data_IF_138800606988
#
_entry.id   IF_138800606988
#
_cell.length_a   1.000
_cell.length_b   1.000
_cell.length_c   1.000
_cell.angle_alpha   90.00
_cell.angle_beta   90.00
_cell.angle_gamma   90.00
#
_symmetry.space_group_name_H-M   'P 1'
#
loop_
_entity.id
_entity.type
_entity.pdbx_description
1 polymer ?
#
# COMPACT_ATOMS: atom_id res chain seq x y z
N UNK A 1 24.81 -22.66 -42.15
CA UNK A 1 25.18 -21.49 -41.21
C UNK A 1 23.81 -20.78 -40.86
N UNK A 2 23.06 -21.46 -40.00
CA UNK A 2 21.95 -20.53 -39.43
C UNK A 2 22.34 -20.08 -38.55
N UNK A 3 22.00 -19.03 -38.36
CA UNK A 3 22.63 -18.03 -37.41
C UNK A 3 20.92 -17.67 -36.48
N UNK A 4 21.00 -18.62 -35.44
CA UNK A 4 19.89 -18.20 -34.41
C UNK A 4 20.00 -16.98 -34.07
N UNK A 5 19.00 -15.64 -34.37
CA UNK A 5 19.05 -14.54 -34.03
C UNK A 5 18.11 -14.67 -32.50
N UNK A 6 18.70 -15.09 -31.17
CA UNK A 6 18.21 -14.72 -30.10
C UNK A 6 17.77 -13.60 -30.17
N UNK A 7 16.60 -13.16 -30.41
CA UNK A 7 15.70 -11.64 -30.21
C UNK A 7 15.72 -11.95 -28.25
N UNK A 8 16.79 -10.99 -28.42
CA UNK A 8 16.39 -10.96 -26.45
C UNK A 8 15.37 -9.55 -26.27
N UNK A 9 13.97 -10.19 -26.16
CA UNK A 9 13.39 -9.21 -26.23
C UNK A 9 13.36 -8.79 -24.57
N UNK A 10 14.28 -7.82 -24.27
CA UNK A 10 14.19 -7.08 -22.76
C UNK A 10 13.18 -6.94 -23.12
N UNK A 11 11.96 -7.53 -21.94
CA UNK A 11 10.62 -7.02 -21.13
C UNK A 11 10.70 -5.54 -20.67
N UNK A 12 10.36 -4.73 -21.20
CA UNK A 12 10.64 -3.36 -20.44
C UNK A 12 9.60 -3.26 -19.01
N UNK A 13 10.27 -3.54 -17.94
CA UNK A 13 9.62 -4.07 -16.73
C UNK A 13 9.15 -2.59 -16.31
N UNK A 14 7.92 -1.98 -16.17
CA UNK A 14 7.50 -1.75 -16.15
C UNK A 14 7.55 -0.98 -14.33
N UNK A 15 7.28 0.56 -14.46
CA UNK A 15 7.53 1.16 -13.63
C UNK A 15 6.08 1.64 -12.82
N UNK A 16 5.40 1.27 -11.58
CA UNK A 16 4.46 1.01 -10.68
C UNK A 16 4.68 2.14 -9.78
N UNK A 17 3.71 2.88 -9.87
CA UNK A 17 3.81 4.49 -8.54
C UNK A 17 3.02 3.80 -7.39
N UNK A 18 3.40 4.38 -6.18
CA UNK A 18 2.55 4.02 -4.89
C UNK A 18 2.69 4.54 -3.79
N UNK A 19 1.81 5.41 -3.66
CA UNK A 19 2.19 6.10 -2.00
C UNK A 19 2.03 5.02 -0.99
N UNK A 20 3.65 5.75 -0.43
CA UNK A 20 3.95 4.99 1.11
C UNK A 20 5.37 3.92 0.64
N UNK A 21 5.77 3.62 1.37
CA UNK A 21 7.07 2.87 1.25
C UNK A 21 6.70 1.45 0.79
N UNK A 22 8.33 1.07 0.10
CA UNK A 22 8.12 -0.55 0.23
C UNK A 22 7.52 -1.23 1.39
N UNK A 23 6.80 -2.36 1.35
CA UNK A 23 5.99 -3.36 2.06
C UNK A 23 4.79 -2.56 2.74
N UNK A 24 4.62 -1.48 2.31
CA UNK A 24 3.11 -0.47 2.17
C UNK A 24 1.64 -1.69 1.65
N UNK A 25 0.72 -1.67 2.49
CA UNK A 25 -0.36 -2.47 1.38
C UNK A 25 -0.14 -2.21 -0.26
N UNK A 26 -0.28 -0.85 -0.45
CA UNK A 26 -0.11 -0.38 -2.17
C UNK A 26 0.77 -1.18 -2.54
N UNK A 27 2.38 -1.42 -1.71
CA UNK A 27 3.48 -1.98 -2.25
C UNK A 27 3.02 -4.29 -2.67
N UNK A 28 1.69 -4.22 -1.54
CA UNK A 28 1.33 -5.66 -1.38
C UNK A 28 0.66 -5.98 -2.88
N UNK A 29 -0.68 -5.10 -2.96
CA UNK A 29 -1.20 -4.89 -3.74
C UNK A 29 -0.73 -5.31 -5.71
N UNK A 30 0.39 -3.67 -5.86
CA UNK A 30 1.44 -4.17 -6.60
C UNK A 30 1.88 -5.54 -6.93
N UNK A 31 2.06 -6.11 -5.94
CA UNK A 31 3.02 -7.44 -6.62
C UNK A 31 1.61 -8.77 -6.29
N UNK A 32 0.56 -8.63 -6.23
CA UNK A 32 -0.38 -9.51 -5.72
C UNK A 32 -1.10 -8.98 -7.22
N UNK A 33 -1.38 -8.02 -7.77
CA UNK A 33 -2.11 -7.66 -9.15
C UNK A 33 -1.03 -8.00 -10.17
N UNK A 34 0.44 -8.02 -10.56
CA UNK A 34 1.06 -8.10 -11.13
C UNK A 34 1.88 -8.65 -11.84
N UNK A 35 1.68 -9.66 -10.49
CA UNK A 35 2.30 -11.43 -10.46
C UNK A 35 3.28 -11.42 -11.56
N UNK A 36 4.29 -10.13 -11.89
CA UNK A 36 5.59 -10.01 -12.20
C UNK A 36 6.23 -9.03 -11.77
N UNK A 37 8.09 -9.44 -12.52
CA UNK A 37 8.77 -8.30 -11.92
C UNK A 37 8.72 -7.04 -12.54
N UNK A 38 8.50 -5.27 -11.80
CA UNK A 38 8.62 -4.33 -12.14
C UNK A 38 9.49 -3.39 -11.22
N UNK A 39 9.41 -2.35 -11.88
CA UNK A 39 10.20 -0.77 -10.79
C UNK A 39 8.86 -0.47 -10.32
N UNK A 40 9.52 -0.36 -8.87
CA UNK A 40 8.24 0.35 -8.00
C UNK A 40 9.26 1.76 -7.69
N UNK A 41 8.17 2.73 -8.02
CA UNK A 41 8.56 4.51 -8.04
C UNK A 41 7.65 4.94 -6.52
N UNK A 42 8.10 5.21 -5.75
CA UNK A 42 7.72 5.16 -4.36
C UNK A 42 7.54 6.56 -4.04
N UNK A 43 6.28 7.31 -3.78
CA UNK A 43 5.96 8.71 -3.75
C UNK A 43 5.15 9.07 -2.19
N UNK A 44 5.68 10.12 -1.62
CA UNK A 44 4.82 10.46 -0.12
C UNK A 44 3.81 10.82 -0.24
N UNK A 45 3.12 10.93 -1.57
CA UNK A 45 1.43 11.73 -1.55
C UNK A 45 0.48 10.97 -2.46
N UNK A 46 -0.78 11.22 -2.81
CA UNK A 46 -1.44 10.52 -3.82
C UNK A 46 -0.64 11.51 -4.76
N UNK A 47 -0.80 12.81 -4.50
CA UNK A 47 -0.32 14.13 -5.49
C UNK A 47 0.70 13.59 -6.54
N UNK A 48 1.61 13.16 -5.45
CA UNK A 48 2.97 12.72 -6.18
C UNK A 48 2.89 11.60 -6.60
N UNK A 49 2.11 10.24 -6.52
CA UNK A 49 1.86 9.63 -7.07
C UNK A 49 0.64 9.76 -8.32
N UNK A 50 0.20 10.53 -8.73
CA UNK A 50 -0.10 11.45 -9.89
C UNK A 50 0.78 11.81 -10.41
N UNK A 51 1.16 13.13 -10.24
CA UNK A 51 2.49 13.27 -10.63
C UNK A 51 3.58 12.28 -11.25
N UNK A 52 3.82 11.34 -10.75
CA UNK A 52 4.59 10.24 -11.77
C UNK A 52 4.07 9.60 -12.88
N UNK A 53 2.85 9.89 -12.81
CA UNK A 53 1.98 9.20 -13.86
C UNK A 53 2.30 10.24 -15.23
N UNK A 54 1.93 11.59 -14.53
CA UNK A 54 1.74 12.77 -15.81
C UNK A 54 2.87 12.58 -16.27
N UNK A 55 4.00 12.78 -15.77
CA UNK A 55 5.23 13.15 -16.17
C UNK A 55 5.97 11.96 -16.68
N UNK A 56 5.52 11.04 -16.89
CA UNK A 56 5.78 9.53 -17.32
C UNK A 56 7.11 8.77 -16.56
N UNK A 57 7.34 8.99 -15.44
CA UNK A 57 8.09 8.85 -14.32
C UNK A 57 7.54 6.86 -14.37
N UNK A 58 5.83 6.75 -13.59
CA UNK A 58 5.32 5.88 -13.95
C UNK A 58 4.32 5.62 -15.06
N UNK A 59 4.01 3.96 -15.31
CA UNK A 59 3.30 3.73 -16.42
C UNK A 59 2.15 3.46 -15.66
N UNK A 60 1.61 3.40 -14.52
CA UNK A 60 0.67 2.83 -14.08
C UNK A 60 1.15 2.95 -12.67
N UNK A 61 -0.42 2.91 -11.79
CA UNK A 61 -0.12 3.43 -10.22
C UNK A 61 -0.89 2.65 -9.25
N UNK A 62 -1.04 2.62 -8.00
CA UNK A 62 -1.64 1.82 -7.18
C UNK A 62 -2.64 2.71 -6.49
N UNK A 63 -3.73 2.73 -6.31
CA UNK A 63 -4.16 3.99 -5.65
C UNK A 63 -5.41 3.24 -4.64
N UNK A 64 -5.48 3.58 -3.77
CA UNK A 64 -6.52 3.14 -2.58
C UNK A 64 -8.01 4.27 -2.74
N UNK A 65 -8.95 3.79 -2.72
CA UNK A 65 -10.20 4.79 -2.95
C UNK A 65 -11.24 4.34 -2.35
N UNK A 66 -11.18 2.93 -1.54
CA UNK A 66 -12.50 2.68 -0.39
C UNK A 66 -11.85 2.09 0.35
N UNK A 67 -12.32 1.79 1.21
CA UNK A 67 -12.24 0.90 2.57
C UNK A 67 -13.39 0.73 3.25
N UNK A 68 -13.53 -0.68 3.80
CA UNK A 68 -14.52 -1.16 4.43
C UNK A 68 -15.02 -0.19 5.63
N UNK A 69 -14.43 -0.16 6.71
CA UNK A 69 -14.72 0.70 7.69
C UNK A 69 -14.22 2.41 7.46
N UNK A 70 -13.25 3.02 6.86
CA UNK A 70 -13.21 4.02 7.01
C UNK A 70 -14.29 4.49 5.74
N UNK A 71 -14.73 4.03 4.68
CA UNK A 71 -15.68 4.50 3.87
C UNK A 71 -14.57 5.22 2.51
N UNK A 72 -15.08 5.69 1.59
CA UNK A 72 -14.70 6.29 0.26
C UNK A 72 -13.72 7.02 0.75
N UNK A 73 -12.30 6.96 -0.14
CA UNK A 73 -11.33 8.38 -0.20
C UNK A 73 -11.88 8.97 -1.09
N UNK A 74 -12.65 9.83 -1.22
CA UNK A 74 -12.93 11.12 -1.53
C UNK A 74 -11.57 12.02 -1.80
N UNK A 75 -10.50 12.67 -1.70
CA UNK A 75 -9.81 13.12 -2.48
C UNK A 75 -8.96 11.98 -3.69
N UNK A 76 -8.72 10.84 -3.00
CA UNK A 76 -8.33 10.44 -4.42
C UNK A 76 -9.17 10.15 -5.26
N UNK A 77 -10.54 10.00 -5.65
CA UNK A 77 -11.32 10.24 -6.79
C UNK A 77 -11.60 11.53 -7.31
N UNK A 78 -11.52 12.62 -6.47
CA UNK A 78 -11.22 13.80 -7.32
C UNK A 78 -9.64 13.88 -8.06
N UNK A 79 -8.71 13.42 -7.49
CA UNK A 79 -7.34 13.01 -8.11
C UNK A 79 -7.47 12.68 -9.59
N UNK A 80 -8.68 11.35 -9.65
CA UNK A 80 -8.43 10.66 -10.88
C UNK A 80 -9.08 10.91 -11.58
N UNK A 81 -10.11 11.96 -11.35
CA UNK A 81 -11.41 12.58 -11.97
C UNK A 81 -10.48 13.90 -12.62
N UNK A 82 -10.26 14.82 -11.53
CA UNK A 82 -9.22 16.18 -12.12
C UNK A 82 -8.51 15.65 -12.98
N UNK A 83 -7.55 15.09 -13.07
CA UNK A 83 -6.45 14.69 -13.49
C UNK A 83 -6.89 13.45 -14.97
N UNK A 84 -8.11 13.37 -14.89
CA UNK A 84 -8.66 12.23 -15.83
C UNK A 84 -7.68 11.30 -16.28
N UNK A 85 -7.77 10.95 -15.36
CA UNK A 85 -6.72 9.02 -15.69
C UNK A 85 -7.91 8.06 -15.63
N UNK A 86 -7.16 7.06 -16.27
CA UNK A 86 -8.10 6.09 -16.72
C UNK A 86 -7.73 5.00 -15.24
N UNK A 87 -9.12 4.31 -15.08
CA UNK A 87 -9.38 3.22 -14.45
C UNK A 87 -8.89 1.63 -14.90
N UNK A 88 -7.98 0.91 -14.98
CA UNK A 88 -7.66 0.19 -16.06
C UNK A 88 -7.50 -1.49 -15.25
N UNK A 89 -7.85 -1.73 -14.03
CA UNK A 89 -8.06 -2.28 -12.82
C UNK A 89 -8.40 -1.97 -11.28
N UNK A 90 -8.95 -3.32 -10.60
CA UNK A 90 -9.26 -3.20 -9.43
C UNK A 90 -8.25 -4.20 -8.45
N UNK A 91 -8.58 -4.21 -7.27
CA UNK A 91 -7.83 -5.14 -6.36
C UNK A 91 -8.58 -5.08 -5.05
N UNK A 92 -9.34 -5.82 -4.48
CA UNK A 92 -9.65 -5.71 -2.88
C UNK A 92 -8.71 -6.85 -2.01
N UNK A 93 -8.09 -5.76 -1.36
CA UNK A 93 -7.07 -6.55 -0.47
C UNK A 93 -7.77 -6.38 1.26
N UNK A 94 -7.87 -7.71 1.50
CA UNK A 94 -8.05 -7.77 3.04
C UNK A 94 -6.80 -7.28 3.84
N UNK A 95 -7.22 -6.48 5.26
CA UNK A 95 -5.80 -5.51 6.14
C UNK A 95 -6.06 -6.35 6.92
N UNK A 96 -4.76 -6.79 7.19
CA UNK A 96 -4.41 -7.67 8.28
C UNK A 96 -3.25 -6.66 8.88
N UNK A 97 -3.30 -6.13 10.11
CA UNK A 97 -2.52 -5.14 10.72
C UNK A 97 -1.58 -6.43 11.73
N UNK A 98 -0.47 -5.79 12.03
CA UNK A 98 0.83 -6.92 12.65
C UNK A 98 1.36 -6.20 13.23
N UNK A 99 1.51 -6.57 14.76
CA UNK A 99 2.35 -5.70 15.44
C UNK A 99 3.56 -6.53 15.73
N UNK A 100 4.65 -5.58 15.20
CA UNK A 100 5.96 -6.02 15.00
C UNK A 100 7.31 -5.05 16.12
N UNK A 101 8.40 -5.93 16.28
CA UNK A 101 9.10 -5.61 17.03
C UNK A 101 10.62 -5.92 16.84
N UNK A 102 11.48 -5.45 16.97
CA UNK A 102 12.70 -6.21 16.57
C UNK A 102 13.15 -7.47 17.25
N UNK A 103 13.41 -8.73 16.38
CA UNK A 103 13.97 -10.12 16.98
C UNK A 103 14.31 -10.21 18.42
N UNK A 104 13.57 -11.05 18.71
CA UNK A 104 13.95 -11.38 20.48
C UNK A 104 13.00 -10.56 21.50
N UNK A 105 12.51 -9.33 21.12
CA UNK A 105 11.63 -8.57 22.25
C UNK A 105 9.87 -9.12 21.82
N UNK A 106 9.61 -8.89 23.36
CA UNK A 106 8.04 -9.40 23.73
C UNK A 106 7.52 -8.23 23.47
N UNK A 107 5.59 -8.11 23.83
CA UNK A 107 5.00 -7.76 23.82
C UNK A 107 5.28 -6.92 25.29
N UNK A 108 5.81 -7.50 26.29
CA UNK A 108 5.56 -6.56 27.64
C UNK A 108 7.15 -5.71 27.33
N UNK A 109 7.83 -5.80 26.73
CA UNK A 109 9.42 -4.86 26.37
C UNK A 109 8.86 -3.65 25.62
N UNK A 110 7.65 -3.18 24.99
CA UNK A 110 7.10 -2.29 24.26
C UNK A 110 6.85 -1.68 25.04
N UNK A 111 6.96 -0.53 25.16
CA UNK A 111 6.81 1.00 25.66
C UNK A 111 5.53 1.68 24.92
N UNK A 112 6.69 1.94 23.52
CA UNK A 112 5.67 2.37 22.59
C UNK A 112 5.32 1.72 21.07
N UNK A 113 4.62 2.01 20.46
CA UNK A 113 3.56 1.59 19.15
C UNK A 113 3.80 2.67 18.06
N UNK A 114 4.74 2.60 17.06
CA UNK A 114 4.31 4.05 16.04
C UNK A 114 3.68 3.03 15.34
N UNK A 115 2.13 4.34 14.24
CA UNK A 115 1.51 3.42 12.76
C UNK A 115 1.10 5.09 12.51
N UNK A 116 0.55 5.09 11.10
CA UNK A 116 -0.09 5.41 10.89
C UNK A 116 -1.75 5.98 11.65
N UNK A 117 -2.97 7.03 12.22
CA UNK A 117 -3.47 7.45 12.79
C UNK A 117 -4.54 6.14 12.41
N UNK A 118 -4.72 5.96 11.31
CA UNK A 118 -5.95 4.81 11.25
C UNK A 118 -5.60 3.38 11.34
N UNK A 119 -4.52 2.65 11.51
CA UNK A 119 -3.93 1.62 11.87
C UNK A 119 -4.14 1.64 13.12
N UNK A 120 -3.68 2.48 14.34
CA UNK A 120 -3.60 2.93 15.58
C UNK A 120 -4.95 2.99 15.60
N UNK A 121 -6.06 3.44 14.89
CA UNK A 121 -7.49 3.74 15.09
C UNK A 121 -8.20 2.57 15.18
N UNK A 122 -7.67 1.60 14.29
CA UNK A 122 -8.29 0.53 13.89
C UNK A 122 -8.18 -1.16 15.12
N UNK A 123 -6.91 -0.32 15.27
CA UNK A 123 -6.26 -1.68 16.64
C UNK A 123 -6.43 -1.59 18.10
N UNK A 124 -7.58 0.11 18.29
CA UNK A 124 -7.39 0.19 19.88
C UNK A 124 -7.91 -0.57 20.57
N UNK A 125 -8.65 -1.97 20.02
CA UNK A 125 -9.12 -2.94 21.06
C UNK A 125 -8.28 -3.38 21.66
N UNK A 126 -6.98 -3.96 21.18
CA UNK A 126 -6.09 -4.88 21.47
C UNK A 126 -5.18 -3.74 22.03
N UNK A 127 -5.05 -2.28 22.38
CA UNK A 127 -4.09 -1.52 23.23
C UNK A 127 -5.10 -1.38 23.96
N UNK A 128 -6.27 -1.17 24.39
CA UNK A 128 -6.67 -1.40 25.85
C UNK A 128 -6.70 -2.24 26.72
N UNK A 129 -6.21 -3.94 26.32
CA UNK A 129 -5.61 -4.34 26.85
C UNK A 129 -3.90 -4.79 27.24
N UNK A 130 -3.55 -3.78 26.58
CA UNK A 130 -1.83 -3.21 26.70
C UNK A 130 -1.76 -1.89 27.15
N UNK A 131 -2.39 -1.49 28.61
CA UNK A 131 -2.37 0.14 28.91
C UNK A 131 -1.20 0.87 29.07
N UNK A 132 -0.23 0.06 29.26
CA UNK A 132 1.58 0.34 29.28
C UNK A 132 1.83 1.06 28.11
N UNK A 133 1.55 0.40 26.42
CA UNK A 133 2.08 0.69 25.71
C UNK A 133 1.48 2.48 25.15
N UNK A 134 2.49 3.35 24.94
CA UNK A 134 2.01 4.31 24.24
C UNK A 134 1.72 4.47 22.77
N UNK A 135 0.73 4.92 22.18
CA UNK A 135 0.30 4.89 20.83
C UNK A 135 1.18 6.26 20.35
N UNK A 136 1.79 6.60 19.49
CA UNK A 136 2.85 7.36 18.43
C UNK A 136 2.19 7.13 17.28
N UNK A 137 1.20 8.24 16.84
CA UNK A 137 1.10 8.98 15.41
C UNK A 137 2.56 8.98 14.32
N UNK A 138 2.17 8.09 13.66
CA UNK A 138 3.32 8.28 12.10
C UNK A 138 2.96 8.24 10.62
N UNK A 139 3.67 9.15 9.79
CA UNK A 139 3.30 9.05 8.53
C UNK A 139 2.23 7.82 7.51
N UNK A 140 3.21 6.99 8.00
CA UNK A 140 3.32 5.65 7.32
C UNK A 140 3.40 4.71 7.96
N UNK A 141 2.87 3.47 7.57
CA UNK A 141 3.11 2.03 8.55
C UNK A 141 4.00 1.29 8.34
N UNK A 142 4.66 1.23 7.04
CA UNK A 142 5.96 0.41 6.25
C UNK A 142 7.41 1.06 6.99
N UNK A 143 7.12 2.16 6.29
CA UNK A 143 8.09 3.94 6.70
C UNK A 143 8.85 3.26 8.21
N UNK A 144 7.84 3.41 9.38
CA UNK A 144 7.51 3.21 10.75
C UNK A 144 8.61 1.88 11.23
N UNK A 145 8.18 0.42 10.28
CA UNK A 145 8.67 -0.75 10.95
C UNK A 145 10.59 -0.88 9.90
N UNK A 146 10.63 -0.03 8.86
CA UNK A 146 11.48 0.25 8.31
C UNK A 146 12.52 1.24 8.93
N UNK A 147 12.25 2.43 9.81
CA UNK A 147 13.32 3.13 10.84
C UNK A 147 13.21 2.42 12.21
N UNK A 148 12.19 1.54 12.62
CA UNK A 148 12.73 0.80 13.77
C UNK A 148 14.03 -0.17 13.43
N UNK A 149 13.78 -0.71 12.29
CA UNK A 149 14.92 -1.81 12.10
C UNK A 149 16.23 -1.08 11.62
N UNK A 150 16.16 -0.45 10.75
CA UNK A 150 17.30 0.36 10.51
C UNK A 150 18.13 1.09 11.59
N UNK A 151 17.59 1.63 12.58
CA UNK A 151 18.09 2.30 13.47
C UNK A 151 18.19 1.15 15.18
N UNK A 152 17.56 -0.15 15.09
CA UNK A 152 17.61 -0.47 15.88
C UNK A 152 17.52 -0.48 17.27
N UNK A 153 15.45 0.54 17.31
CA UNK A 153 15.22 1.08 17.93
C UNK A 153 14.28 -0.44 19.27
N UNK A 154 15.06 -0.60 20.38
CA UNK A 154 14.23 -1.29 21.65
C UNK A 154 12.98 -0.83 21.99
N UNK A 155 12.59 -1.30 22.61
CA UNK A 155 11.12 -1.00 23.07
C UNK A 155 9.86 -0.26 22.56
N UNK A 156 10.58 -0.26 21.05
CA UNK A 156 9.59 0.65 19.90
C UNK A 156 8.87 -0.63 18.75
N UNK A 157 7.99 -0.59 18.64
CA UNK A 157 6.67 -1.46 17.96
C UNK A 157 6.14 -0.61 16.89
N UNK A 158 5.67 -1.57 15.88
CA UNK A 158 5.05 -0.55 14.16
C UNK A 158 3.95 -1.72 14.29
N UNK A 159 2.54 -0.69 13.66
CA UNK A 159 1.71 -1.81 12.78
C UNK A 159 1.71 -1.47 11.68
N UNK A 160 2.34 -2.73 11.34
CA UNK A 160 2.25 -2.49 9.59
C UNK A 160 1.53 -3.50 9.13
N UNK A 161 1.41 -3.58 7.43
CA UNK A 161 1.76 -4.93 7.39
C UNK A 161 2.82 -6.53 7.10
N UNK A 162 2.61 -7.69 6.97
CA UNK A 162 3.37 -8.88 7.36
C UNK A 162 4.52 -8.32 5.99
N UNK A 163 3.84 -7.93 4.46
CA UNK A 163 4.74 -7.73 3.82
C UNK A 163 6.44 -6.98 4.38
N UNK A 164 6.02 -6.21 5.17
CA UNK A 164 6.71 -5.00 5.92
C UNK A 164 7.48 -5.80 6.63
N UNK A 165 7.23 -6.79 7.80
CA UNK A 165 7.60 -6.84 8.42
C UNK A 165 8.98 -8.57 7.98
N UNK A 166 8.62 -8.85 7.17
CA UNK A 166 9.43 -9.69 6.22
C UNK A 166 10.39 -9.34 5.69
N UNK A 167 10.32 -7.70 4.85
CA UNK A 167 11.06 -7.27 4.42
C UNK A 167 12.02 -6.21 5.25
N UNK A 168 11.74 -6.14 6.24
CA UNK A 168 12.78 -4.81 7.30
C UNK A 168 13.22 -6.23 8.12
N UNK A 169 12.34 -7.59 8.11
CA UNK A 169 13.70 -8.39 9.51
C UNK A 169 12.91 -8.18 10.79
N UNK A 170 11.65 -7.85 10.34
CA UNK A 170 10.68 -7.56 12.07
C UNK A 170 9.89 -8.55 12.44
N UNK A 171 9.81 -9.05 13.94
CA UNK A 171 9.37 -10.16 14.28
C UNK A 171 7.98 -9.88 14.91
N UNK A 172 7.01 -10.46 13.66
CA UNK A 172 5.31 -10.19 14.28
C UNK A 172 5.20 -11.00 15.67
N UNK A 173 5.04 -9.92 16.85
CA UNK A 173 4.44 -10.71 18.03
C UNK A 173 2.83 -10.41 18.64
N UNK A 174 2.43 -9.84 17.55
CA UNK A 174 0.81 -10.45 17.70
C UNK A 174 0.13 -10.09 16.31
N UNK A 175 -0.37 -11.12 15.59
CA UNK A 175 -0.92 -11.31 14.16
C UNK A 175 -2.16 -10.08 13.92
N UNK A 176 -2.80 -9.66 13.26
CA UNK A 176 -3.73 -9.37 12.95
C UNK A 176 -5.19 -8.48 13.92
N UNK A 177 -4.04 -7.69 14.85
CA UNK A 177 -4.57 -7.04 15.92
C UNK A 177 -5.91 -5.96 15.54
N UNK A 178 -5.87 -5.60 14.26
CA UNK A 178 -7.39 -4.88 14.18
C UNK A 178 -8.54 -5.16 14.77
N UNK A 179 -9.85 -4.69 14.82
CA UNK A 179 -10.76 -4.88 16.11
C UNK A 179 -11.61 -5.47 14.97
N UNK A 180 -11.49 -5.19 13.62
CA UNK A 180 -12.86 -5.15 13.18
C UNK A 180 -11.84 -5.99 11.73
N UNK A 181 -12.38 -7.58 11.98
CA UNK A 181 -11.47 -8.62 11.44
C UNK A 181 -11.67 -8.59 9.63
N UNK A 182 -13.11 -8.41 9.38
CA UNK A 182 -13.30 -7.79 7.68
C UNK A 182 -13.38 -6.08 7.72
N UNK A 183 -11.99 -6.45 7.55
CA UNK A 183 -11.37 -5.24 6.98
C UNK A 183 -10.56 -5.05 5.09
N UNK A 184 -11.49 -4.49 4.52
CA UNK A 184 -11.20 -4.66 3.33
C UNK A 184 -10.98 -3.41 2.48
N UNK A 185 -9.71 -2.75 2.00
CA UNK A 185 -9.89 -2.00 1.11
C UNK A 185 -9.40 -1.96 -0.32
N UNK A 186 -10.37 -1.18 -0.92
CA UNK A 186 -10.66 -1.42 -2.48
C UNK A 186 -9.16 -0.40 -2.84
N UNK A 187 -8.41 -0.93 -3.75
CA UNK A 187 -7.95 -0.44 -4.70
C UNK A 187 -7.95 -0.43 -6.23
N UNK A 188 -7.65 0.67 -7.09
CA UNK A 188 -7.77 0.51 -8.51
C UNK A 188 -6.20 0.99 -8.85
N UNK A 189 -6.11 0.43 -10.05
CA UNK A 189 -5.06 0.57 -11.05
C UNK A 189 -4.93 1.72 -12.08
N UNK A 190 -4.02 2.61 -12.08
CA UNK A 190 -4.62 4.12 -12.66
C UNK A 190 -3.36 4.00 -14.08
N UNK A 191 -3.74 4.90 -14.85
CA UNK A 191 -2.88 5.09 -15.61
C UNK A 191 -3.71 6.64 -16.34
N UNK A 192 -2.15 7.82 -16.77
CA UNK A 192 -2.46 8.43 -17.79
C UNK A 192 -3.70 7.78 -19.01
N UNK A 193 -4.30 9.31 -19.57
CA UNK A 193 -4.97 9.01 -20.61
C UNK A 193 -4.18 8.87 -22.14
N UNK A 194 -4.62 7.83 -23.42
CA UNK A 194 -3.59 7.54 -24.09
C UNK A 194 -3.21 5.83 -24.73
N UNK A 195 -3.41 5.43 -23.27
CA UNK A 195 -3.23 3.87 -23.41
C UNK A 195 -4.55 3.30 -23.99
N UNK A 196 -4.61 2.54 -25.08
CA UNK A 196 -5.88 1.84 -25.26
C UNK A 196 -5.45 0.90 -24.52
N UNK A 197 -7.34 0.45 -24.14
CA UNK A 197 -7.38 -0.85 -23.25
C UNK A 197 -7.87 -1.69 -24.28
N UNK A 198 -8.19 -2.68 -24.67
CA UNK A 198 -8.91 -3.64 -25.31
C UNK A 198 -10.06 -3.78 -24.93
N UNK A 199 -11.38 -3.28 -25.86
CA UNK A 199 -12.21 -3.49 -25.12
C UNK A 199 -12.96 -4.77 -24.84
N UNK A 200 -12.48 -5.83 -25.21
CA UNK A 200 -13.00 -7.06 -24.56
C UNK A 200 -12.51 -7.09 -23.22
N UNK A 201 -11.32 -6.16 -22.56
CA UNK A 201 -11.06 -6.46 -21.17
C UNK A 201 -11.93 -5.83 -20.42
N UNK A 202 -12.78 -4.76 -20.94
CA UNK A 202 -13.56 -3.93 -20.09
C UNK A 202 -15.17 -4.45 -19.31
N UNK A 203 -14.83 -4.85 -18.55
CA UNK A 203 -15.81 -5.74 -17.66
C UNK A 203 -16.62 -4.83 -16.72
N UNK A 204 -16.38 -3.39 -16.22
CA UNK A 204 -16.45 -2.85 -15.48
C UNK A 204 -17.13 -1.03 -15.77
N UNK A 205 -17.62 -0.32 -15.19
CA UNK A 205 -17.62 1.06 -15.32
C UNK A 205 -17.85 1.78 -14.13
N UNK A 206 -16.87 2.84 -13.98
CA UNK A 206 -17.19 4.02 -13.22
C UNK A 206 -18.63 5.08 -13.54
N UNK A 207 -19.40 5.26 -12.85
CA UNK A 207 -20.58 6.65 -13.62
C UNK A 207 -19.69 7.75 -12.38
N UNK A 208 -20.23 8.83 -13.23
CA UNK A 208 -19.92 9.69 -12.35
C UNK A 208 -21.84 10.69 -12.86
N UNK A 209 -22.10 11.28 -11.55
CA UNK A 209 -23.28 12.01 -12.10
C UNK A 209 -23.04 13.78 -11.40
N UNK A 210 -23.55 13.99 -11.95
CA UNK A 210 -24.01 16.06 -11.28
C UNK A 210 -25.38 16.08 -11.27
N UNK A 211 -25.81 16.11 -10.33
CA UNK A 211 -27.27 16.40 -9.46
C UNK A 211 -27.13 18.18 -9.61
N UNK A 212 -28.14 18.67 -10.76
CA UNK A 212 -28.92 19.79 -10.86
C UNK A 212 -29.93 20.21 -9.58
#
# INVERSE_FOLDING_TARGET
FFGTFFLNTMENKINIAIQGNRGSFHHVVAKQYYQREFSLVVCETFDDTVEALLNGTASQAVMAIENSIAGSIIPNYALIDRNQLQIVGEYGLSIHHQLMVLPGQKIADIKEVHSHPMALLQCKDFFHQHPHIRLVEADDTADEARRIAENHLEGIGAIASQAAADLYGMEVVAPSIQTIKNNVTRFVIIQSQGQLIAQELINKAALKFILD
#
